data_IF_312295935902
#
_entry.id   IF_312295935902
#
_cell.length_a   1.000
_cell.length_b   1.000
_cell.length_c   1.000
_cell.angle_alpha   90.00
_cell.angle_beta   90.00
_cell.angle_gamma   90.00
#
_symmetry.space_group_name_H-M   'P 1'
#
loop_
_entity.id
_entity.type
_entity.pdbx_description
1 polymer ?
#
# COMPACT_ATOMS: atom_id res chain seq x y z
N UNK A 1 24.80 -8.48 11.12
CA UNK A 1 25.34 -7.21 12.03
C UNK A 1 24.57 -5.88 11.39
N UNK A 2 25.27 -5.55 10.01
CA UNK A 2 24.18 -4.24 8.99
C UNK A 2 22.77 -4.34 9.28
N UNK A 3 22.21 -5.04 8.53
CA UNK A 3 20.98 -5.21 8.85
C UNK A 3 20.03 -5.07 9.87
N UNK A 4 20.88 -6.01 10.88
CA UNK A 4 20.24 -5.82 12.05
C UNK A 4 20.31 -4.31 12.91
N UNK A 5 21.52 -3.88 12.78
CA UNK A 5 21.66 -2.20 12.87
C UNK A 5 21.29 -1.33 12.58
N UNK A 6 20.57 -1.46 11.07
CA UNK A 6 19.52 -0.29 10.34
C UNK A 6 18.61 -0.73 10.92
N UNK A 7 17.51 -2.00 11.02
CA UNK A 7 16.39 -2.21 11.38
C UNK A 7 16.09 -2.06 12.77
N UNK A 8 17.03 -2.59 13.57
CA UNK A 8 17.02 -2.37 15.25
C UNK A 8 17.07 -1.04 16.03
N UNK A 9 18.26 -0.49 15.37
CA UNK A 9 19.09 0.72 16.32
C UNK A 9 19.11 1.95 15.69
N UNK A 10 18.01 2.08 14.57
CA UNK A 10 17.65 3.07 13.84
C UNK A 10 17.56 4.20 14.66
N UNK A 11 17.91 5.47 14.68
CA UNK A 11 17.85 6.72 15.84
C UNK A 11 17.23 7.84 15.51
N UNK A 12 16.29 7.38 14.29
CA UNK A 12 14.99 8.40 13.63
C UNK A 12 15.95 10.04 14.29
N UNK A 13 17.04 10.76 13.95
CA UNK A 13 17.55 12.10 13.95
C UNK A 13 16.31 13.35 13.94
N UNK A 14 16.38 14.26 14.44
CA UNK A 14 15.38 15.05 14.12
C UNK A 14 15.60 15.83 12.96
N UNK A 15 16.58 16.49 12.26
CA UNK A 15 17.30 16.77 10.30
C UNK A 15 16.73 15.62 9.99
N UNK A 16 17.04 14.38 9.94
CA UNK A 16 17.00 13.82 8.87
C UNK A 16 15.25 13.43 9.10
N UNK A 17 14.47 13.62 9.89
CA UNK A 17 12.95 13.35 10.17
C UNK A 17 12.60 14.68 8.79
N UNK A 18 13.08 15.57 9.18
CA UNK A 18 12.87 16.97 8.56
C UNK A 18 12.93 17.04 7.49
N UNK A 19 14.07 16.49 6.71
CA UNK A 19 14.31 16.30 4.93
C UNK A 19 13.19 15.45 4.78
N UNK A 20 13.32 14.27 5.43
CA UNK A 20 12.41 13.25 4.64
C UNK A 20 10.96 13.75 4.22
N UNK A 21 10.80 14.30 5.64
CA UNK A 21 9.09 14.95 5.69
C UNK A 21 8.89 15.99 4.59
N UNK A 22 9.81 16.82 3.97
CA UNK A 22 10.04 17.57 2.14
C UNK A 22 10.24 16.43 1.52
N UNK A 23 10.42 15.68 1.65
CA UNK A 23 10.84 14.77 0.41
C UNK A 23 9.23 14.01 -0.10
N UNK A 24 8.84 13.71 1.14
CA UNK A 24 7.43 12.98 1.31
C UNK A 24 6.43 14.03 0.96
N UNK A 25 6.25 15.21 0.76
CA UNK A 25 5.66 16.05 0.90
C UNK A 25 5.21 16.39 -0.37
N UNK A 26 6.97 16.16 -1.33
CA UNK A 26 6.90 16.81 -2.76
C UNK A 26 6.28 15.39 -3.82
N UNK A 27 6.42 14.05 -2.99
CA UNK A 27 5.83 12.99 -3.37
C UNK A 27 4.47 13.17 -3.53
N UNK A 28 3.28 13.82 -2.67
CA UNK A 28 2.20 14.05 -2.28
C UNK A 28 1.67 14.81 -3.06
N UNK A 29 2.22 15.55 -3.67
CA UNK A 29 1.92 17.12 -4.50
C UNK A 29 2.49 16.47 -5.66
N UNK A 30 2.94 15.36 -6.29
CA UNK A 30 3.32 14.82 -7.16
C UNK A 30 2.13 13.99 -7.61
N UNK A 31 1.73 13.36 -6.68
CA UNK A 31 0.51 12.16 -6.76
C UNK A 31 -0.73 13.34 -6.75
N UNK A 32 -0.69 14.33 -6.41
CA UNK A 32 -2.27 15.09 -6.32
C UNK A 32 -2.42 15.50 -8.26
N UNK A 33 -0.69 15.97 -8.71
CA UNK A 33 -0.71 16.43 -10.03
C UNK A 33 -0.72 15.46 -10.94
N UNK A 34 -1.34 14.07 -10.37
CA UNK A 34 -1.31 13.11 -11.16
C UNK A 34 -3.08 12.22 -11.35
N UNK A 35 -3.73 12.74 -11.81
CA UNK A 35 -5.55 12.31 -11.62
C UNK A 35 -5.48 10.97 -11.62
N UNK A 36 -4.76 10.50 -13.23
CA UNK A 36 -4.86 8.80 -13.74
C UNK A 36 -4.73 7.76 -12.51
N UNK A 37 -3.59 8.52 -11.34
CA UNK A 37 -2.81 7.49 -10.41
C UNK A 37 -3.87 7.90 -8.76
N UNK A 38 -4.57 9.52 -8.48
CA UNK A 38 -5.00 9.61 -7.60
C UNK A 38 -6.37 9.08 -7.80
N UNK A 39 -7.21 8.55 -9.13
CA UNK A 39 -8.07 8.04 -8.70
C UNK A 39 -8.23 6.63 -8.07
N UNK A 40 -7.29 5.78 -8.15
CA UNK A 40 -7.10 4.22 -7.46
C UNK A 40 -7.50 5.03 -5.63
N UNK A 41 -6.06 5.61 -5.46
CA UNK A 41 -6.51 6.04 -3.98
C UNK A 41 -7.39 6.97 -3.65
N UNK A 42 -8.50 7.56 -4.34
CA UNK A 42 -9.46 8.26 -4.10
C UNK A 42 -10.66 7.43 -4.03
N UNK A 43 -10.53 5.86 -4.84
CA UNK A 43 -11.79 4.90 -4.65
C UNK A 43 -11.46 4.14 -3.71
N UNK A 44 -9.93 3.80 -3.69
CA UNK A 44 -10.12 3.01 -2.31
C UNK A 44 -10.30 3.49 -1.16
N UNK A 45 -9.86 5.17 -0.55
CA UNK A 45 -10.63 5.66 0.19
C UNK A 45 -12.11 5.96 0.57
N UNK A 46 -12.88 5.75 -0.89
CA UNK A 46 -14.53 5.64 -0.87
C UNK A 46 -14.44 3.76 -0.47
N UNK A 47 -13.96 2.78 -1.09
CA UNK A 47 -14.74 1.64 -0.80
C UNK A 47 -14.34 1.37 0.76
N UNK A 48 -13.17 1.98 1.12
CA UNK A 48 -12.67 1.45 2.80
C UNK A 48 -12.85 2.76 3.58
N UNK A 49 -13.71 3.65 3.89
CA UNK A 49 -14.17 5.02 4.34
C UNK A 49 -13.89 4.37 5.80
N UNK A 50 -13.15 4.96 6.75
CA UNK A 50 -13.28 4.84 8.05
C UNK A 50 -12.47 3.53 8.58
N UNK A 51 -11.69 3.00 7.59
CA UNK A 51 -10.84 1.96 7.77
C UNK A 51 -9.40 1.90 7.10
N UNK A 52 -8.67 1.09 7.89
CA UNK A 52 -7.10 1.54 7.08
C UNK A 52 -6.52 1.25 6.14
N UNK A 53 -7.18 0.54 5.41
CA UNK A 53 -7.47 -0.13 4.33
C UNK A 53 -7.55 1.25 3.11
N UNK A 54 -8.37 2.43 3.61
CA UNK A 54 -9.13 3.36 2.45
C UNK A 54 -7.79 4.27 2.77
N UNK A 55 -6.91 4.83 3.70
CA UNK A 55 -5.42 5.92 3.67
C UNK A 55 -5.09 5.55 2.57
N UNK A 56 -4.74 6.69 2.20
CA UNK A 56 -3.48 7.13 1.19
C UNK A 56 -2.04 6.08 2.08
N UNK A 57 -1.34 5.72 1.25
CA UNK A 57 -0.23 4.63 1.92
C UNK A 57 0.85 5.87 2.40
N UNK A 58 0.52 7.33 1.47
CA UNK A 58 1.86 8.64 1.94
C UNK A 58 1.57 9.21 3.09
N UNK A 59 -0.07 8.89 3.24
CA UNK A 59 -0.76 9.73 4.73
C UNK A 59 -1.20 11.07 3.73
N UNK A 60 -1.15 12.21 4.80
CA UNK A 60 -1.41 13.35 4.51
C UNK A 60 -1.05 14.55 5.09
N UNK A 61 -0.29 15.53 5.17
CA UNK A 61 0.20 16.98 5.05
C UNK A 61 0.19 16.97 6.61
N UNK A 62 -1.39 17.24 7.54
CA UNK A 62 -1.38 17.37 8.13
C UNK A 62 -0.19 16.13 9.46
N UNK A 63 -0.46 14.95 8.77
CA UNK A 63 -0.42 14.04 9.81
C UNK A 63 1.52 13.90 10.04
N UNK A 64 1.79 14.34 8.59
CA UNK A 64 3.29 13.85 8.31
C UNK A 64 4.20 14.94 9.20
N UNK A 65 3.54 16.23 9.19
CA UNK A 65 4.02 17.41 9.66
C UNK A 65 4.32 17.79 11.60
N UNK A 66 3.42 16.12 12.23
CA UNK A 66 3.77 16.16 13.24
C UNK A 66 4.46 14.63 13.89
N UNK A 67 4.93 14.19 12.44
CA UNK A 67 5.98 13.37 12.52
C UNK A 67 7.63 13.54 13.87
N UNK A 68 8.31 12.99 14.54
CA UNK A 68 8.99 13.00 14.87
C UNK A 68 10.20 12.14 15.45
N UNK A 69 11.22 11.87 16.18
CA UNK A 69 12.22 10.78 16.71
C UNK A 69 11.11 9.88 17.56
N UNK A 70 10.27 10.21 17.82
CA UNK A 70 9.42 9.47 19.23
C UNK A 70 8.19 8.75 18.50
N UNK A 71 8.08 9.26 17.42
CA UNK A 71 6.87 8.80 16.79
C UNK A 71 7.28 7.54 15.63
N UNK A 72 8.77 7.83 15.05
CA UNK A 72 9.39 6.89 15.07
C UNK A 72 9.78 5.35 15.58
N UNK A 73 10.13 5.69 17.01
CA UNK A 73 10.62 4.63 17.80
C UNK A 73 9.49 4.36 18.24
N UNK A 74 8.25 4.70 18.49
CA UNK A 74 7.09 4.30 19.13
C UNK A 74 6.67 3.20 17.85
N UNK A 75 6.63 3.50 16.56
CA UNK A 75 6.38 2.63 15.51
C UNK A 75 7.19 1.34 15.84
N UNK A 76 8.77 1.65 15.68
CA UNK A 76 9.21 0.16 16.00
C UNK A 76 8.83 -0.66 17.09
N UNK A 77 8.37 -0.03 18.08
CA UNK A 77 8.26 -0.75 19.15
C UNK A 77 7.31 -1.51 19.18
N UNK A 78 6.00 -0.68 18.36
CA UNK A 78 4.80 -1.47 17.96
C UNK A 78 4.98 -2.62 17.07
N UNK A 79 5.40 -2.40 16.19
CA UNK A 79 5.22 -3.49 14.99
C UNK A 79 6.91 -4.06 14.83
N UNK A 80 7.52 -3.69 14.96
CA UNK A 80 8.79 -4.53 15.03
C UNK A 80 8.85 -5.84 15.71
N UNK A 81 7.96 -6.56 15.48
CA UNK A 81 7.97 -7.92 16.11
C UNK A 81 8.30 -8.99 15.32
N UNK A 82 8.68 -10.26 16.09
CA UNK A 82 8.91 -11.81 15.21
C UNK A 82 7.79 -12.10 14.51
N UNK A 83 6.94 -11.77 15.07
CA UNK A 83 5.31 -12.26 13.98
C UNK A 83 5.15 -11.22 12.81
N UNK A 84 5.71 -10.14 12.12
CA UNK A 84 5.49 -9.69 11.39
C UNK A 84 6.96 -8.98 10.68
N UNK A 85 7.75 -10.42 10.76
CA UNK A 85 9.03 -9.73 10.01
C UNK A 85 9.67 -11.19 9.38
N UNK A 86 9.87 -11.18 8.42
CA UNK A 86 10.69 -12.38 7.91
C UNK A 86 11.99 -12.32 7.72
N UNK A 87 13.24 -12.69 7.61
CA UNK A 87 14.51 -12.30 7.12
C UNK A 87 14.36 -13.50 5.92
N UNK A 88 14.73 -12.94 4.44
CA UNK A 88 14.98 -13.94 3.82
C UNK A 88 16.45 -13.89 3.65
N UNK A 89 17.18 -14.95 2.71
CA UNK A 89 18.49 -14.83 2.12
C UNK A 89 18.41 -16.03 1.26
N UNK A 90 19.23 -15.42 -0.25
CA UNK A 90 19.73 -16.60 -1.41
C UNK A 90 20.96 -15.94 -1.33
N UNK A 91 21.63 -17.06 -1.45
CA UNK A 91 23.04 -17.65 -2.02
C UNK A 91 23.54 -18.67 -1.98
N UNK A 92 25.25 -18.40 -1.89
CA UNK A 92 25.24 -20.37 -2.35
C UNK A 92 26.24 -20.08 -0.78
N UNK A 93 25.92 -19.83 0.21
CA UNK A 93 26.47 -19.98 1.87
C UNK A 93 25.40 -21.44 2.34
N UNK A 94 26.19 -21.97 3.01
CA UNK A 94 25.32 -22.86 3.90
C UNK A 94 24.77 -22.38 4.86
N UNK A 95 22.91 -22.77 4.58
CA UNK A 95 21.84 -22.61 5.19
C UNK A 95 22.51 -22.92 6.84
N UNK A 96 23.21 -23.74 7.49
CA UNK A 96 23.25 -23.70 8.83
C UNK A 96 24.40 -22.74 9.12
N UNK A 97 25.27 -22.02 8.59
CA UNK A 97 26.19 -20.99 8.49
C UNK A 97 25.13 -19.69 8.64
N UNK A 98 24.16 -19.46 7.78
CA UNK A 98 23.57 -18.21 7.98
C UNK A 98 22.42 -18.25 9.34
N UNK A 99 22.26 -19.38 9.17
CA UNK A 99 21.06 -19.39 10.56
C UNK A 99 21.58 -18.94 11.77
N UNK A 100 22.72 -19.56 11.55
CA UNK A 100 24.27 -18.88 13.18
C UNK A 100 24.28 -17.98 13.25
N UNK A 101 24.55 -17.27 11.75
CA UNK A 101 24.97 -15.83 11.86
C UNK A 101 23.70 -14.98 12.20
N UNK A 102 22.52 -15.41 11.80
CA UNK A 102 21.10 -14.31 11.88
C UNK A 102 20.94 -14.66 13.40
N UNK A 103 21.18 -15.93 13.77
CA UNK A 103 21.03 -15.69 15.11
C UNK A 103 21.64 -15.45 16.29
N UNK A 104 22.74 -15.25 15.93
CA UNK A 104 24.28 -14.26 16.81
C UNK A 104 23.41 -13.17 16.68
N UNK A 105 23.23 -12.38 15.52
CA UNK A 105 22.67 -10.95 15.38
C UNK A 105 21.90 -10.62 15.50
N UNK A 106 21.06 -11.51 16.51
CA UNK A 106 19.30 -11.32 16.98
C UNK A 106 19.60 -11.35 18.38
N UNK A 107 20.50 -12.25 18.97
CA UNK A 107 20.57 -12.63 20.32
C UNK A 107 20.28 -11.67 21.24
N UNK A 108 20.70 -10.13 21.47
CA UNK A 108 20.55 -8.89 21.92
C UNK A 108 19.54 -8.47 21.55
N UNK A 109 18.35 -8.67 20.71
CA UNK A 109 17.59 -7.80 20.37
C UNK A 109 16.07 -8.31 21.57
N UNK A 110 15.40 -7.35 22.15
CA UNK A 110 14.50 -7.62 22.89
C UNK A 110 13.19 -7.34 21.82
N UNK A 111 12.37 -8.36 21.98
CA UNK A 111 11.00 -8.37 20.87
C UNK A 111 9.78 -7.76 21.36
N UNK A 112 8.77 -6.88 21.34
CA UNK A 112 7.81 -6.86 21.57
C UNK A 112 6.91 -8.07 21.12
N UNK A 113 5.48 -7.77 21.88
CA UNK A 113 5.09 -8.80 21.71
C UNK A 113 4.10 -7.95 20.31
N UNK A 114 3.63 -8.55 19.32
CA UNK A 114 2.62 -7.74 18.33
C UNK A 114 1.63 -7.85 18.67
N UNK A 115 0.91 -6.50 18.75
CA UNK A 115 -0.27 -6.22 18.55
C UNK A 115 -1.24 -6.49 17.23
N UNK A 116 -1.89 -7.64 17.02
CA UNK A 116 -2.58 -7.95 15.80
C UNK A 116 -4.00 -8.25 15.64
N UNK A 117 -4.17 -6.90 15.96
CA UNK A 117 -5.96 -6.72 15.56
C UNK A 117 -6.52 -5.85 14.09
N UNK A 118 -6.77 -7.00 13.66
CA UNK A 118 -7.16 -6.69 12.27
C UNK A 118 -8.56 -6.84 12.40
N UNK A 119 -9.57 -5.73 11.73
CA UNK A 119 -10.89 -5.69 12.08
C UNK A 119 -10.96 -6.00 10.29
N UNK A 120 -12.36 -6.42 9.75
CA UNK A 120 -13.07 -5.96 8.89
C UNK A 120 -13.74 -4.99 8.49
N UNK A 121 -13.26 -4.73 7.38
CA UNK A 121 -14.40 -2.96 7.25
C UNK A 121 -15.97 -3.42 6.76
N UNK A 122 -16.30 -2.28 6.94
CA UNK A 122 -17.78 -2.06 7.04
C UNK A 122 -18.59 -2.39 5.60
N UNK A 123 -19.52 -2.75 5.69
CA UNK A 123 -20.36 -3.04 4.43
C UNK A 123 -20.25 -1.26 3.63
N UNK A 124 -20.02 -1.44 2.07
CA UNK A 124 -20.14 -0.17 1.72
C UNK A 124 -21.66 -0.21 0.98
N UNK A 125 -22.24 0.90 0.89
CA UNK A 125 -23.41 1.17 0.01
C UNK A 125 -22.94 1.18 -1.60
N UNK A 126 -24.00 1.22 -2.12
CA UNK A 126 -23.44 2.46 -3.58
C UNK A 126 -23.36 3.34 -3.33
N UNK A 127 -22.16 3.92 -4.05
CA UNK A 127 -22.31 5.73 -4.02
C UNK A 127 -21.71 5.94 -5.42
N UNK A 128 -21.98 7.47 -6.05
CA UNK A 128 -21.24 7.92 -6.88
C UNK A 128 -20.37 9.03 -6.25
N UNK A 129 -18.61 8.97 -6.64
CA UNK A 129 -18.41 10.51 -6.05
C UNK A 129 -17.72 11.06 -7.20
N UNK A 130 -18.00 12.45 -7.71
CA UNK A 130 -17.67 13.41 -8.71
C UNK A 130 -16.63 14.42 -7.93
N UNK A 131 -15.38 14.42 -8.29
CA UNK A 131 -13.98 14.58 -8.15
C UNK A 131 -13.64 16.25 -8.95
N UNK A 132 -14.21 17.48 -9.05
CA UNK A 132 -13.87 18.31 -10.34
C UNK A 132 -12.46 18.89 -9.76
N UNK A 133 -11.33 18.66 -11.03
CA UNK A 133 -10.09 19.27 -11.02
C UNK A 133 -9.96 20.14 -12.63
N UNK A 134 -8.68 20.64 -12.64
CA UNK A 134 -8.83 21.59 -14.06
C UNK A 134 -7.74 20.86 -14.78
N UNK A 135 -8.36 19.48 -15.56
CA UNK A 135 -7.71 18.64 -16.16
C UNK A 135 -8.03 18.73 -17.67
N UNK A 136 -7.22 17.89 -18.58
CA UNK A 136 -7.68 18.15 -19.50
C UNK A 136 -8.90 16.58 -20.15
N UNK A 137 -8.01 15.62 -19.10
CA UNK A 137 -9.04 14.77 -19.55
C UNK A 137 -9.73 14.15 -17.83
N UNK A 138 -11.29 13.59 -18.73
CA UNK A 138 -12.00 12.59 -17.76
C UNK A 138 -11.64 11.22 -17.34
N UNK A 139 -10.95 11.37 -15.72
CA UNK A 139 -11.17 10.05 -15.48
C UNK A 139 -11.77 9.25 -14.79
N UNK A 140 -12.77 7.98 -14.80
CA UNK A 140 -13.74 7.08 -14.26
C UNK A 140 -13.32 5.55 -13.82
N UNK A 141 -13.70 5.67 -12.68
CA UNK A 141 -13.42 4.12 -12.34
C UNK A 141 -14.75 3.89 -11.51
N UNK A 142 -14.65 2.33 -12.25
CA UNK A 142 -16.15 1.66 -11.69
C UNK A 142 -15.74 0.74 -10.52
N UNK A 143 -16.47 0.26 -10.19
CA UNK A 143 -16.06 -0.96 -9.09
C UNK A 143 -16.75 -1.31 -7.76
N UNK A 144 -15.88 -2.06 -7.16
CA UNK A 144 -16.68 -2.61 -5.52
C UNK A 144 -15.33 -3.85 -5.54
N UNK A 145 -16.05 -4.15 -3.69
CA UNK A 145 -15.68 -5.00 -3.01
C UNK A 145 -15.18 -6.50 -3.95
N UNK A 146 -14.56 -7.34 -4.07
CA UNK A 146 -14.23 -8.45 -4.95
C UNK A 146 -14.52 -9.52 -3.46
N UNK A 147 -15.22 -11.00 -3.87
CA UNK A 147 -14.64 -12.20 -2.62
C UNK A 147 -13.31 -11.84 -2.30
N UNK A 148 -13.21 -12.65 -1.34
CA UNK A 148 -11.46 -12.76 -0.17
C UNK A 148 -11.12 -14.36 -1.48
N UNK A 149 -9.40 -13.91 -1.19
CA UNK A 149 -8.70 -14.90 -1.87
C UNK A 149 -9.21 -16.27 -1.20
N UNK A 150 -9.71 -16.56 -0.14
CA UNK A 150 -9.93 -17.77 0.04
C UNK A 150 -11.60 -18.30 -0.11
N UNK A 151 -12.47 -17.27 -0.51
CA UNK A 151 -13.11 -17.81 -1.77
C UNK A 151 -13.37 -18.52 -2.87
N UNK A 152 -13.94 -19.33 -3.12
CA UNK A 152 -14.10 -20.30 -4.44
C UNK A 152 -14.85 -19.68 -5.75
N UNK A 153 -15.63 -18.32 -4.77
CA UNK A 153 -15.95 -17.22 -6.00
C UNK A 153 -15.08 -16.74 -6.99
N UNK A 154 -13.99 -16.50 -6.12
CA UNK A 154 -12.93 -15.44 -6.57
C UNK A 154 -12.66 -16.34 -8.04
N UNK A 155 -12.77 -17.34 -8.44
CA UNK A 155 -12.07 -17.83 -9.69
C UNK A 155 -13.18 -17.14 -10.68
N UNK A 156 -14.33 -17.63 -10.67
CA UNK A 156 -15.50 -16.91 -11.58
C UNK A 156 -15.40 -15.19 -11.63
N UNK A 157 -15.06 -14.89 -10.78
CA UNK A 157 -14.46 -13.39 -10.87
C UNK A 157 -13.71 -12.79 -11.57
N UNK A 158 -12.65 -13.65 -11.42
CA UNK A 158 -11.34 -13.41 -11.83
C UNK A 158 -11.60 -13.65 -13.21
N UNK A 159 -12.36 -14.57 -14.02
CA UNK A 159 -12.11 -15.30 -15.27
C UNK A 159 -13.32 -13.83 -15.85
N UNK A 160 -14.67 -13.32 -15.62
CA UNK A 160 -15.48 -12.50 -15.30
C UNK A 160 -14.81 -11.22 -15.96
N UNK A 161 -13.85 -10.86 -15.08
CA UNK A 161 -12.91 -9.69 -15.57
C UNK A 161 -12.33 -9.35 -15.96
N UNK A 162 -11.73 -10.46 -15.98
CA UNK A 162 -10.35 -10.64 -17.69
C UNK A 162 -11.60 -10.46 -19.04
N UNK A 163 -12.57 -11.18 -19.19
CA UNK A 163 -13.72 -11.13 -20.03
C UNK A 163 -13.82 -9.70 -20.39
N UNK A 164 -14.40 -8.70 -19.35
CA UNK A 164 -15.42 -7.50 -19.38
C UNK A 164 -13.63 -6.03 -19.84
N UNK A 165 -12.18 -6.45 -18.76
CA UNK A 165 -11.42 -5.49 -18.97
C UNK A 165 -9.82 -6.38 -18.59
N UNK A 166 -10.07 -7.53 -19.09
CA UNK A 166 -8.72 -7.99 -18.97
C UNK A 166 -7.60 -7.07 -19.85
N UNK A 167 -6.14 -7.98 -19.96
CA UNK A 167 -5.44 -7.31 -20.50
C UNK A 167 -5.04 -7.27 -21.78
N UNK A 168 -6.11 -7.97 -22.58
CA UNK A 168 -6.17 -8.74 -23.87
C UNK A 168 -6.63 -6.97 -24.66
N UNK A 169 -6.43 -7.08 -25.98
CA UNK A 169 -7.11 -6.00 -26.79
C UNK A 169 -8.76 -6.16 -26.93
N UNK A 170 -8.88 -7.83 -27.18
CA UNK A 170 -10.29 -8.10 -27.28
C UNK A 170 -10.92 -7.98 -26.14
N UNK A 171 -11.48 -7.97 -24.73
CA UNK A 171 -11.83 -7.32 -23.75
C UNK A 171 -13.27 -7.34 -24.20
N UNK A 172 -14.37 -6.74 -23.49
CA UNK A 172 -15.72 -6.46 -23.94
C UNK A 172 -15.52 -4.98 -23.95
N UNK A 173 -15.04 -4.31 -23.36
CA UNK A 173 -14.73 -2.76 -22.78
C UNK A 173 -13.76 -2.02 -23.55
N UNK A 174 -12.77 -2.43 -23.83
CA UNK A 174 -11.89 -2.54 -25.03
C UNK A 174 -12.16 -2.01 -25.99
N UNK A 175 -13.02 -3.33 -26.68
CA UNK A 175 -13.94 -3.70 -27.96
C UNK A 175 -14.64 -2.46 -27.82
N UNK A 176 -15.34 -2.15 -26.77
CA UNK A 176 -16.64 -1.06 -27.13
C UNK A 176 -16.26 0.20 -26.52
N UNK A 177 -15.54 0.24 -25.96
CA UNK A 177 -14.97 2.11 -25.47
C UNK A 177 -14.26 2.31 -26.37
N UNK A 178 -13.07 1.70 -26.76
CA UNK A 178 -12.19 2.04 -27.80
C UNK A 178 -12.38 1.95 -29.07
N UNK A 179 -12.50 0.33 -29.34
CA UNK A 179 -12.53 0.30 -30.82
C UNK A 179 -13.71 0.88 -31.47
N UNK A 180 -14.94 0.77 -31.11
CA UNK A 180 -16.06 1.33 -31.46
C UNK A 180 -16.70 2.75 -31.00
N UNK A 181 -16.39 3.24 -30.35
CA UNK A 181 -16.56 4.67 -30.05
C UNK A 181 -15.53 5.45 -29.83
N UNK A 182 -14.13 5.08 -29.68
CA UNK A 182 -13.15 6.07 -29.31
C UNK A 182 -12.84 7.24 -28.06
N UNK A 183 -13.49 6.99 -27.17
CA UNK A 183 -13.91 7.68 -25.77
C UNK A 183 -12.59 7.45 -25.00
N UNK A 184 -11.67 6.20 -25.48
CA UNK A 184 -11.12 5.80 -24.01
C UNK A 184 -9.46 5.08 -25.04
N UNK A 185 -8.00 5.36 -24.10
CA UNK A 185 -7.16 4.65 -25.02
C UNK A 185 -6.25 3.08 -23.21
N UNK A 186 -6.83 3.36 -22.84
CA UNK A 186 -6.58 2.78 -21.62
C UNK A 186 -8.28 1.94 -20.70
#
# INVERSE_FOLDING_TARGET
ELLTDLVFHSQFPKQEIEKEVDVILDEINSYEDSPSELIFDEFENLLYKGHALGHNILGDEESLLRFDSESGRSFMRRFYAPENMVFFSMGRKDFKKILKSAESALSDISFPMAERIRKAPDPIEACVRQIHKDTHQAHVLIGGRAFSMHDKKRIPLFLLNNILGGPGMNNRLNVSLREKHGLVYN
#
